data_IF_118756734448
#
_entry.id   IF_118756734448
#
_cell.length_a   1.000
_cell.length_b   1.000
_cell.length_c   1.000
_cell.angle_alpha   90.00
_cell.angle_beta   90.00
_cell.angle_gamma   90.00
#
_symmetry.space_group_name_H-M   'P 1'
#
loop_
_entity.id
_entity.type
_entity.pdbx_description
1 polymer ?
#
# COMPACT_ATOMS: atom_id res chain seq x y z
N UNK A 1 23.73 -74.36 -12.45
CA UNK A 1 23.85 -73.53 -11.87
C UNK A 1 23.83 -72.00 -12.42
N UNK A 2 22.47 -71.86 -12.21
CA UNK A 2 21.94 -70.50 -12.90
C UNK A 2 22.61 -69.07 -11.78
N UNK A 3 23.09 -68.00 -12.23
CA UNK A 3 23.11 -67.16 -11.15
C UNK A 3 22.21 -65.91 -11.78
N UNK A 4 21.48 -65.86 -10.88
CA UNK A 4 20.53 -64.21 -11.37
C UNK A 4 20.77 -62.96 -11.00
N UNK A 5 21.54 -62.60 -11.87
CA UNK A 5 21.81 -61.16 -11.64
C UNK A 5 20.72 -59.80 -11.48
N UNK A 6 20.30 -59.43 -10.40
CA UNK A 6 19.84 -58.71 -9.79
C UNK A 6 19.42 -57.55 -10.29
N UNK A 7 19.23 -56.31 -11.02
CA UNK A 7 19.44 -55.50 -11.31
C UNK A 7 18.74 -54.18 -10.62
N UNK A 8 19.27 -53.54 -8.96
CA UNK A 8 18.47 -52.69 -8.68
C UNK A 8 18.18 -51.71 -9.67
N UNK A 9 16.96 -51.16 -10.16
CA UNK A 9 16.77 -49.83 -10.64
C UNK A 9 16.48 -48.60 -9.36
N UNK A 10 17.69 -47.59 -9.17
CA UNK A 10 17.14 -46.84 -8.53
C UNK A 10 16.48 -45.60 -9.12
N UNK A 11 15.33 -45.35 -9.07
CA UNK A 11 14.42 -44.31 -9.65
C UNK A 11 14.59 -43.17 -8.27
N UNK A 12 15.82 -42.04 -9.26
CA UNK A 12 15.78 -40.63 -9.08
C UNK A 12 14.44 -39.89 -8.81
N UNK A 13 13.63 -39.89 -8.36
CA UNK A 13 12.33 -38.60 -8.18
C UNK A 13 13.34 -37.31 -8.19
N UNK A 14 13.03 -36.81 -9.08
CA UNK A 14 13.52 -35.12 -8.66
C UNK A 14 12.26 -34.62 -8.48
N UNK A 15 12.41 -34.14 -7.35
CA UNK A 15 11.51 -33.02 -6.49
C UNK A 15 11.54 -31.54 -7.22
N UNK A 16 11.03 -31.53 -8.50
CA UNK A 16 11.10 -30.28 -8.89
C UNK A 16 10.49 -29.41 -8.19
N UNK A 17 10.93 -28.01 -7.55
CA UNK A 17 10.17 -27.11 -6.71
C UNK A 17 9.12 -26.35 -7.55
N UNK A 18 7.69 -26.71 -8.26
CA UNK A 18 7.34 -26.05 -8.80
C UNK A 18 7.02 -24.61 -7.46
N UNK A 19 7.96 -23.72 -8.55
CA UNK A 19 7.02 -22.34 -8.69
C UNK A 19 5.90 -21.95 -8.62
N UNK A 20 5.02 -21.37 -7.77
CA UNK A 20 3.63 -21.40 -7.86
C UNK A 20 3.75 -19.99 -8.70
N UNK A 21 3.41 -21.03 -10.26
CA UNK A 21 2.88 -19.83 -11.24
C UNK A 21 1.58 -19.84 -11.19
N UNK A 22 0.98 -18.53 -11.20
CA UNK A 22 -0.30 -17.98 -10.98
C UNK A 22 -0.76 -18.70 -11.82
N UNK A 23 -2.08 -19.10 -11.65
CA UNK A 23 -3.11 -19.93 -12.79
C UNK A 23 -3.46 -19.48 -13.86
N UNK A 24 -3.03 -17.99 -14.51
CA UNK A 24 -2.95 -17.46 -15.36
C UNK A 24 -2.06 -17.28 -16.40
N UNK A 25 -0.89 -17.25 -15.73
CA UNK A 25 0.88 -17.15 -16.39
C UNK A 25 0.98 -15.30 -16.51
N UNK A 26 0.34 -14.60 -16.04
CA UNK A 26 0.28 -13.33 -16.04
C UNK A 26 1.81 -13.20 -15.18
N UNK A 27 2.31 -11.77 -15.65
CA UNK A 27 3.44 -11.19 -14.87
C UNK A 27 3.05 -10.80 -13.93
N UNK A 28 3.36 -10.38 -12.92
CA UNK A 28 2.77 -9.45 -11.43
C UNK A 28 3.24 -8.26 -12.05
N UNK A 29 2.14 -7.16 -11.60
CA UNK A 29 2.26 -5.59 -12.21
C UNK A 29 3.07 -5.19 -11.06
N UNK A 30 4.43 -4.50 -11.90
CA UNK A 30 5.01 -3.69 -11.03
C UNK A 30 4.74 -1.97 -11.10
N UNK A 31 4.66 -1.38 -9.80
CA UNK A 31 4.51 -0.27 -9.24
C UNK A 31 5.55 0.53 -8.31
N UNK A 32 5.46 1.76 -8.11
CA UNK A 32 6.78 2.25 -7.61
C UNK A 32 6.04 3.75 -6.66
N UNK A 33 6.52 3.34 -5.73
CA UNK A 33 6.29 4.76 -4.80
C UNK A 33 6.90 6.11 -5.33
N UNK A 34 6.15 7.13 -5.32
CA UNK A 34 6.95 8.18 -5.55
C UNK A 34 6.46 9.21 -4.22
N UNK A 35 7.78 9.53 -3.23
CA UNK A 35 7.33 10.57 -1.64
C UNK A 35 7.61 11.86 -2.09
N UNK A 36 8.26 12.43 -3.25
CA UNK A 36 8.87 13.50 -2.59
C UNK A 36 7.42 14.27 -3.23
N UNK A 37 7.83 15.85 -2.40
CA UNK A 37 6.96 16.39 -2.57
C UNK A 37 6.59 17.66 -3.80
N UNK A 38 8.19 17.48 -4.27
CA UNK A 38 8.57 18.02 -5.85
C UNK A 38 8.75 16.54 -7.02
N UNK A 39 7.40 16.62 -8.41
CA UNK A 39 7.45 15.63 -8.78
C UNK A 39 9.03 16.36 -10.12
N UNK A 40 9.51 15.44 -10.29
CA UNK A 40 11.12 15.01 -11.00
C UNK A 40 10.85 14.32 -12.22
N UNK A 41 9.79 14.45 -13.51
CA UNK A 41 10.09 13.39 -14.94
C UNK A 41 11.41 12.74 -14.71
N UNK A 42 12.54 13.30 -14.43
CA UNK A 42 13.91 12.65 -14.41
C UNK A 42 13.91 11.50 -13.77
N UNK A 43 13.26 11.52 -12.30
CA UNK A 43 13.70 10.63 -11.59
C UNK A 43 12.55 8.94 -11.65
N UNK A 44 11.51 9.54 -12.86
CA UNK A 44 10.61 8.51 -13.21
C UNK A 44 11.11 8.28 -14.56
N UNK A 45 11.88 8.41 -15.17
CA UNK A 45 12.02 8.37 -16.62
C UNK A 45 13.98 7.86 -16.62
N UNK A 46 14.34 7.34 -15.91
CA UNK A 46 15.84 6.85 -15.46
C UNK A 46 16.05 6.07 -16.54
N UNK A 47 16.81 5.83 -16.97
CA UNK A 47 17.32 4.23 -17.91
C UNK A 47 16.58 2.72 -17.16
N UNK A 48 16.99 2.84 -15.69
CA UNK A 48 16.61 1.96 -15.14
C UNK A 48 15.64 1.34 -14.90
N UNK A 49 14.06 2.45 -14.43
CA UNK A 49 13.19 2.34 -14.08
C UNK A 49 11.95 1.75 -15.78
N UNK A 50 13.08 1.97 -17.12
CA UNK A 50 12.64 1.77 -18.80
C UNK A 50 13.24 0.60 -18.81
N UNK A 51 13.75 0.03 -17.77
CA UNK A 51 14.38 -1.43 -17.78
C UNK A 51 13.05 -2.67 -16.96
N UNK A 52 12.39 -2.02 -16.44
CA UNK A 52 11.11 -2.83 -15.82
C UNK A 52 9.83 -2.73 -16.53
N UNK A 53 8.77 -3.07 -16.46
CA UNK A 53 7.54 -3.04 -16.92
C UNK A 53 6.76 -2.56 -15.86
N UNK A 54 7.31 -1.46 -15.25
CA UNK A 54 6.10 -0.48 -14.41
C UNK A 54 4.88 0.49 -15.38
N UNK A 55 4.05 0.13 -14.72
CA UNK A 55 2.46 0.34 -15.52
C UNK A 55 1.94 1.45 -14.16
N UNK A 56 2.51 1.64 -12.72
CA UNK A 56 1.57 2.63 -11.93
C UNK A 56 2.58 3.21 -11.04
N UNK A 57 2.24 4.31 -10.93
CA UNK A 57 2.89 5.09 -9.58
C UNK A 57 1.99 5.15 -8.54
N UNK A 58 2.05 5.07 -7.84
CA UNK A 58 2.01 5.77 -6.23
C UNK A 58 2.64 7.08 -6.12
N UNK A 59 1.92 8.24 -5.93
CA UNK A 59 2.43 9.15 -5.56
C UNK A 59 1.91 10.64 -4.95
N UNK A 60 2.47 10.71 -3.59
CA UNK A 60 2.24 11.68 -2.66
C UNK A 60 1.76 13.07 -2.72
N UNK A 61 0.70 13.07 -2.84
CA UNK A 61 -0.18 14.16 -3.75
C UNK A 61 0.04 15.57 -1.90
N UNK A 62 0.03 14.97 -1.35
CA UNK A 62 0.00 15.80 0.37
C UNK A 62 -0.42 15.21 1.70
N UNK A 63 0.33 15.58 2.66
CA UNK A 63 0.00 14.42 4.13
C UNK A 63 -1.50 15.83 4.91
N UNK A 64 -1.51 15.15 5.77
CA UNK A 64 -2.25 15.92 6.15
C UNK A 64 -2.34 15.47 8.14
N UNK A 65 -2.05 16.93 8.41
CA UNK A 65 -1.91 17.10 9.72
C UNK A 65 -2.77 17.89 10.81
N UNK A 66 -2.66 18.51 11.88
CA UNK A 66 -3.44 19.34 12.77
C UNK A 66 -2.19 19.94 13.05
N UNK A 67 -3.12 21.79 12.38
CA UNK A 67 -2.65 23.04 13.43
C UNK A 67 -2.38 23.16 14.79
N UNK A 68 -2.39 23.97 15.09
CA UNK A 68 -2.11 24.26 16.65
C UNK A 68 -3.73 24.95 17.42
N UNK A 69 -4.43 24.85 16.25
CA UNK A 69 -5.56 25.02 17.06
C UNK A 69 -6.78 23.47 16.81
N UNK A 70 -6.24 22.49 16.04
CA UNK A 70 -6.62 20.99 16.25
C UNK A 70 -7.16 21.58 14.52
N UNK A 71 -7.26 22.07 13.84
CA UNK A 71 -7.87 21.97 12.39
C UNK A 71 -6.90 20.88 11.32
N UNK A 72 -7.49 20.17 10.72
CA UNK A 72 -6.80 19.10 9.46
C UNK A 72 -5.95 19.93 8.89
N UNK A 73 -5.28 20.28 8.51
CA UNK A 73 -4.41 21.14 7.38
C UNK A 73 -3.70 20.19 6.36
N UNK A 74 -3.78 20.63 4.38
CA UNK A 74 -2.93 20.30 4.36
C UNK A 74 -1.40 20.61 4.65
N UNK A 75 -0.20 19.33 4.29
CA UNK A 75 0.98 19.76 4.36
C UNK A 75 1.97 19.37 3.62
N UNK A 76 2.48 19.98 2.84
CA UNK A 76 4.13 19.84 1.78
C UNK A 76 3.13 19.22 0.56
N UNK A 77 2.11 19.87 -0.14
CA UNK A 77 1.15 19.53 -1.29
C UNK A 77 2.72 19.50 -2.32
N UNK A 78 2.50 18.25 -3.38
CA UNK A 78 2.84 18.13 -4.71
C UNK A 78 2.74 19.15 -5.51
N UNK A 79 4.33 19.00 -5.97
CA UNK A 79 4.49 20.59 -6.73
C UNK A 79 5.10 19.71 -8.52
N UNK A 80 4.66 20.11 -9.78
CA UNK A 80 5.56 19.98 -10.91
C UNK A 80 4.67 18.67 -11.37
N UNK A 81 3.78 18.15 -10.87
CA UNK A 81 3.07 16.83 -11.67
C UNK A 81 3.05 17.64 -13.28
N UNK A 82 3.63 16.72 -14.56
CA UNK A 82 2.63 16.73 -15.70
C UNK A 82 1.74 16.56 -16.15
N UNK A 83 1.12 17.33 -17.25
CA UNK A 83 -0.30 17.09 -17.65
C UNK A 83 -0.18 15.86 -18.40
N UNK A 84 0.75 14.75 -18.35
CA UNK A 84 0.96 13.91 -19.82
C UNK A 84 2.34 12.90 -18.29
N UNK A 85 1.61 11.79 -17.69
CA UNK A 85 2.38 10.89 -17.20
C UNK A 85 2.42 9.42 -18.34
N UNK A 86 3.55 8.35 -19.17
CA UNK A 86 3.30 7.48 -19.42
C UNK A 86 2.95 6.09 -18.51
N UNK A 87 2.33 6.26 -17.13
CA UNK A 87 2.06 5.61 -15.84
C UNK A 87 0.83 5.76 -15.70
N UNK A 88 -0.03 4.89 -15.81
CA UNK A 88 -1.14 5.23 -14.78
C UNK A 88 -0.85 5.67 -13.24
N UNK A 89 -1.69 6.76 -12.90
CA UNK A 89 -1.71 7.81 -11.20
C UNK A 89 -2.54 7.04 -10.52
N UNK A 90 -1.59 6.82 -9.47
CA UNK A 90 -2.80 6.94 -8.12
C UNK A 90 -2.39 7.86 -6.67
N UNK A 91 -2.87 8.80 -6.46
CA UNK A 91 -2.88 9.53 -5.66
C UNK A 91 -2.67 9.14 -4.40
N UNK A 92 -1.66 9.38 -3.44
CA UNK A 92 -1.21 9.16 -1.93
C UNK A 92 -1.66 10.43 -1.22
N UNK A 93 -2.40 10.24 -0.12
CA UNK A 93 -2.15 10.97 1.30
C UNK A 93 -2.45 10.15 2.07
N UNK A 94 -0.89 11.10 2.77
CA UNK A 94 -0.48 10.18 4.15
C UNK A 94 -1.70 11.54 5.09
N UNK A 95 -2.50 10.75 6.13
CA UNK A 95 -3.11 11.78 7.19
C UNK A 95 -2.37 10.72 8.56
N UNK A 96 -2.12 12.14 9.61
CA UNK A 96 -1.32 11.30 10.57
C UNK A 96 -2.33 10.97 11.56
N UNK A 97 -1.76 10.26 12.46
CA UNK A 97 -2.90 9.39 13.46
C UNK A 97 -3.20 10.84 14.31
N UNK A 98 -2.46 11.40 14.52
CA UNK A 98 -3.13 12.83 15.76
C UNK A 98 -4.25 13.07 14.86
N UNK A 99 -4.17 13.23 13.49
CA UNK A 99 -5.62 13.87 13.08
C UNK A 99 -6.87 13.04 13.56
N UNK A 100 -6.63 11.70 13.37
CA UNK A 100 -8.10 10.91 13.89
C UNK A 100 -8.33 10.90 15.82
N UNK A 101 -6.68 11.44 16.32
CA UNK A 101 -6.86 12.01 17.83
C UNK A 101 -7.76 12.71 18.22
N UNK A 102 -7.49 14.07 17.00
CA UNK A 102 -8.73 15.32 17.14
C UNK A 102 -9.53 15.17 16.30
N UNK A 103 -9.92 14.87 15.30
CA UNK A 103 -11.27 14.85 14.14
C UNK A 103 -11.75 13.23 14.64
N UNK A 104 -12.78 13.46 15.49
CA UNK A 104 -13.49 11.74 15.87
C UNK A 104 -15.07 12.23 15.41
N UNK A 105 -15.49 13.61 15.51
CA UNK A 105 -17.19 14.16 15.14
C UNK A 105 -17.18 14.13 13.93
N UNK A 106 -18.42 12.79 13.84
CA UNK A 106 -19.11 12.62 12.58
C UNK A 106 -19.00 14.11 11.11
N UNK A 107 -19.73 15.39 11.93
CA UNK A 107 -19.28 16.60 11.06
C UNK A 107 -18.03 16.74 10.74
N UNK A 108 -17.61 16.76 11.60
CA UNK A 108 -15.64 16.76 11.46
C UNK A 108 -15.03 15.67 10.22
N UNK A 109 -15.54 14.79 10.53
CA UNK A 109 -15.24 13.56 9.13
C UNK A 109 -15.65 13.83 8.08
N UNK A 110 -16.79 14.26 7.82
CA UNK A 110 -17.63 14.55 7.02
C UNK A 110 -16.79 15.36 5.91
N UNK A 111 -16.64 16.99 6.70
CA UNK A 111 -15.78 17.87 6.23
C UNK A 111 -14.62 17.83 5.35
N UNK A 112 -13.76 16.73 6.68
CA UNK A 112 -12.45 16.88 6.30
C UNK A 112 -12.65 15.77 4.36
N UNK A 113 -13.00 14.73 4.68
CA UNK A 113 -13.55 13.70 3.22
C UNK A 113 -14.33 14.85 2.34
N UNK A 114 -15.07 15.66 2.69
CA UNK A 114 -15.29 16.75 1.56
C UNK A 114 -14.32 17.68 0.56
N UNK A 115 -13.21 18.07 1.38
CA UNK A 115 -12.23 18.92 1.50
C UNK A 115 -10.93 18.22 0.69
N UNK A 116 -10.83 16.66 1.41
CA UNK A 116 -9.94 16.02 0.81
C UNK A 116 -10.28 15.35 -1.01
N UNK A 117 -11.55 14.77 -0.69
CA UNK A 117 -11.53 14.27 -2.37
C UNK A 117 -11.62 15.70 -2.88
N UNK A 118 -12.09 16.89 -2.79
CA UNK A 118 -12.57 18.33 -3.84
C UNK A 118 -10.92 17.68 -4.34
N UNK A 119 -10.24 18.23 -3.21
CA UNK A 119 -8.00 18.78 -3.41
C UNK A 119 -7.77 17.64 -4.18
N UNK A 120 -7.86 16.20 -3.97
CA UNK A 120 -7.58 15.07 -4.60
C UNK A 120 -8.03 15.19 -6.06
N UNK A 121 -8.92 15.61 -6.50
CA UNK A 121 -9.94 15.69 -8.08
C UNK A 121 -9.29 17.20 -8.55
N UNK A 122 -8.80 17.76 -7.95
CA UNK A 122 -8.32 18.96 -8.51
C UNK A 122 -6.97 19.14 -8.71
N UNK A 123 -6.09 18.28 -7.92
CA UNK A 123 -4.61 18.20 -8.02
C UNK A 123 -4.41 16.76 -9.03
N UNK A 124 -5.38 16.03 -9.33
CA UNK A 124 -5.30 14.91 -10.32
C UNK A 124 -5.41 15.37 -11.71
N UNK A 125 -5.92 16.83 -11.87
CA UNK A 125 -6.36 16.95 -13.52
C UNK A 125 -5.47 17.30 -14.15
N UNK A 126 -5.18 16.80 -15.45
CA UNK A 126 -6.25 16.49 -16.17
C UNK A 126 -5.89 15.13 -16.51
N UNK A 127 -5.37 14.01 -15.53
CA UNK A 127 -4.95 12.69 -15.15
C UNK A 127 -6.05 12.01 -15.17
N UNK A 128 -6.52 10.85 -15.53
CA UNK A 128 -7.72 9.76 -14.91
C UNK A 128 -7.32 9.10 -14.14
N UNK A 129 -7.62 9.12 -13.04
CA UNK A 129 -7.36 8.53 -11.65
C UNK A 129 -8.49 7.31 -11.84
N UNK A 130 -8.23 6.20 -11.00
CA UNK A 130 -9.21 4.98 -10.74
C UNK A 130 -9.31 4.34 -9.54
N UNK A 131 -7.93 5.21 -8.84
CA UNK A 131 -8.02 4.61 -7.25
C UNK A 131 -7.29 6.15 -6.21
N UNK A 132 -8.05 6.24 -4.91
CA UNK A 132 -6.98 6.97 -3.90
C UNK A 132 -6.45 6.12 -3.20
N UNK A 133 -5.31 6.49 -2.47
CA UNK A 133 -4.63 5.36 -1.59
C UNK A 133 -4.73 6.55 -0.63
N UNK A 134 -4.91 6.33 0.58
CA UNK A 134 -4.92 6.94 2.20
C UNK A 134 -3.66 5.75 2.98
N UNK A 135 -2.80 6.54 3.55
CA UNK A 135 -2.10 6.11 4.26
C UNK A 135 -2.24 6.63 5.38
N UNK A 136 -1.65 5.83 6.92
CA UNK A 136 -2.43 6.45 7.78
C UNK A 136 -1.48 4.87 8.79
N UNK A 137 -0.98 5.42 9.79
CA UNK A 137 -0.37 4.77 10.71
C UNK A 137 -1.90 4.40 11.92
N UNK A 138 -2.83 4.01 11.56
CA UNK A 138 -3.98 4.18 12.48
C UNK A 138 -3.73 2.86 13.97
N UNK A 139 -4.34 3.53 14.66
CA UNK A 139 -4.21 2.68 16.01
C UNK A 139 -5.30 2.25 16.77
N UNK A 140 -5.29 1.40 17.80
CA UNK A 140 -6.47 0.94 18.70
C UNK A 140 -7.45 2.25 18.79
N UNK A 141 -6.55 3.22 19.21
CA UNK A 141 -7.30 4.63 19.70
C UNK A 141 -8.21 4.89 18.57
N UNK A 142 -7.41 5.33 16.95
CA UNK A 142 -7.81 5.94 16.03
C UNK A 142 -8.73 5.04 15.01
N UNK A 143 -8.73 4.07 15.04
CA UNK A 143 -9.65 2.79 14.61
C UNK A 143 -10.76 3.36 14.35
N UNK A 144 -11.86 3.75 15.04
CA UNK A 144 -13.27 4.20 15.50
C UNK A 144 -13.24 5.63 14.01
N UNK A 145 -12.39 6.27 14.25
CA UNK A 145 -12.47 7.57 13.72
C UNK A 145 -12.03 7.28 11.67
N UNK A 146 -11.17 6.69 12.15
CA UNK A 146 -10.45 6.70 10.34
C UNK A 146 -11.22 5.69 9.81
N UNK A 147 -11.98 4.58 10.00
CA UNK A 147 -13.23 4.15 9.59
C UNK A 147 -13.96 4.49 9.17
N UNK A 148 -14.56 5.45 9.62
CA UNK A 148 -15.78 5.95 9.50
C UNK A 148 -14.91 6.87 9.16
N UNK A 149 -14.21 8.02 8.23
CA UNK A 149 -13.64 8.67 7.69
C UNK A 149 -13.41 7.77 6.19
N UNK A 150 -12.94 6.47 6.16
CA UNK A 150 -12.80 5.90 5.31
C UNK A 150 -14.11 5.11 4.69
N UNK A 151 -15.65 5.06 5.16
CA UNK A 151 -16.48 4.98 4.79
C UNK A 151 -17.03 6.16 3.89
N UNK A 152 -16.76 7.40 4.51
CA UNK A 152 -17.63 8.72 3.89
C UNK A 152 -16.56 9.25 2.60
N UNK A 153 -15.57 8.72 2.79
CA UNK A 153 -14.66 9.22 1.79
C UNK A 153 -14.79 8.00 0.33
N UNK A 154 -14.93 6.91 0.91
CA UNK A 154 -15.37 5.81 -0.31
C UNK A 154 -16.34 6.10 -0.86
N UNK A 155 -17.89 6.32 -0.57
CA UNK A 155 -19.23 6.85 -0.57
C UNK A 155 -18.97 8.17 -1.39
N UNK A 156 -17.96 9.19 -1.26
CA UNK A 156 -17.69 10.25 -2.44
C UNK A 156 -16.78 9.91 -3.24
N UNK A 157 -15.72 8.70 -3.29
CA UNK A 157 -15.15 8.41 -4.47
C UNK A 157 -15.84 7.58 -5.53
N UNK A 158 -17.09 6.63 -5.12
CA UNK A 158 -17.65 6.13 -5.70
C UNK A 158 -18.69 7.13 -6.96
N UNK A 159 -18.88 8.03 -6.47
CA UNK A 159 -19.77 9.23 -7.27
C UNK A 159 -18.70 9.68 -8.56
N UNK A 160 -17.35 9.44 -8.38
CA UNK A 160 -16.34 9.54 -9.62
C UNK A 160 -16.04 8.32 -10.21
N UNK A 161 -16.38 7.25 -9.96
CA UNK A 161 -15.80 5.70 -10.51
C UNK A 161 -14.56 5.54 -9.50
N UNK A 162 -13.69 6.00 -8.36
CA UNK A 162 -12.40 5.98 -7.96
C UNK A 162 -13.07 5.10 -6.81
N UNK A 163 -11.64 3.57 -6.79
CA UNK A 163 -11.75 2.96 -5.73
C UNK A 163 -11.23 3.43 -4.53
N UNK A 164 -11.13 3.32 -3.30
CA UNK A 164 -10.37 3.78 -2.29
C UNK A 164 -9.79 2.34 -1.70
N UNK A 165 -8.57 2.82 -1.59
CA UNK A 165 -7.08 1.71 -1.01
C UNK A 165 -6.89 2.57 0.44
N UNK A 166 -6.35 1.43 1.12
CA UNK A 166 -5.57 2.08 2.71
C UNK A 166 -4.39 1.01 2.68
N UNK A 167 -2.96 1.95 2.91
CA UNK A 167 -1.88 1.29 3.29
C UNK A 167 -2.03 0.27 4.36
N UNK A 168 -1.48 -0.65 4.82
CA UNK A 168 -1.51 -1.97 5.58
C UNK A 168 -0.43 -2.11 5.91
N UNK A 169 0.08 -1.69 7.30
CA UNK A 169 1.38 -1.94 7.91
C UNK A 169 1.01 -3.68 8.48
N UNK A 170 2.86 -3.85 8.17
CA UNK A 170 2.78 -5.51 8.89
C UNK A 170 2.30 -5.52 10.16
N UNK A 171 2.25 -4.68 11.15
CA UNK A 171 1.94 -4.71 12.91
C UNK A 171 0.30 -4.68 12.42
N UNK A 172 -0.05 -4.02 11.86
CA UNK A 172 -1.53 -3.96 11.56
C UNK A 172 -2.12 -4.78 10.93
N UNK A 173 -1.45 -5.59 9.79
CA UNK A 173 -1.89 -7.25 9.13
C UNK A 173 -2.02 -8.18 10.18
N UNK A 174 -0.82 -7.86 10.99
CA UNK A 174 -0.98 -9.40 12.41
C UNK A 174 -1.48 -9.13 12.91
N UNK A 175 -2.10 -8.04 13.42
CA UNK A 175 -2.45 -7.78 14.67
C UNK A 175 -3.92 -7.38 14.23
N UNK A 176 -4.74 -7.82 12.99
CA UNK A 176 -6.08 -7.37 12.87
C UNK A 176 -7.24 -7.30 13.26
N UNK A 177 -7.36 -8.33 14.60
CA UNK A 177 -8.61 -9.07 15.42
C UNK A 177 -8.32 -7.27 16.22
N UNK A 178 -7.39 -6.84 16.70
CA UNK A 178 -7.32 -6.08 17.68
C UNK A 178 -7.35 -4.37 16.67
N UNK A 179 -6.66 -4.15 15.59
CA UNK A 179 -6.21 -2.73 14.88
C UNK A 179 -7.52 -2.74 13.57
N UNK A 180 -8.06 -4.12 13.58
CA UNK A 180 -9.65 -4.05 12.35
C UNK A 180 -8.46 -4.10 11.05
N UNK A 181 -9.50 -4.13 10.05
CA UNK A 181 -9.55 -4.04 8.73
C UNK A 181 -10.25 -2.73 7.70
N UNK A 182 -10.12 -1.96 7.44
CA UNK A 182 -10.53 -0.78 6.92
C UNK A 182 -11.19 -0.77 6.29
N UNK A 183 -12.67 0.03 6.12
CA UNK A 183 -13.41 -0.39 4.95
C UNK A 183 -13.30 0.07 4.06
N UNK A 184 -12.34 -0.47 2.86
CA UNK A 184 -12.00 0.02 1.67
C UNK A 184 -11.92 -1.06 0.27
N UNK A 185 -11.65 -0.85 -0.42
CA UNK A 185 -11.85 -1.90 -1.70
C UNK A 185 -10.60 -3.04 -1.94
N UNK A 186 -9.35 -2.21 -1.34
CA UNK A 186 -8.36 -3.39 -1.21
C UNK A 186 -7.16 -2.68 -0.39
N UNK A 187 -5.94 -3.12 -0.01
CA UNK A 187 -4.89 -2.86 0.88
C UNK A 187 -3.89 -2.66 0.03
N UNK A 188 -3.03 -1.99 0.34
CA UNK A 188 -1.42 -2.15 0.11
C UNK A 188 -0.53 -2.65 1.26
N UNK A 189 -0.24 -3.80 1.27
CA UNK A 189 0.62 -4.47 2.44
C UNK A 189 2.15 -3.84 2.29
N UNK A 190 2.08 -2.96 3.25
CA UNK A 190 3.74 -2.29 3.40
C UNK A 190 4.77 -3.55 3.94
N UNK A 191 5.30 -4.14 3.27
CA UNK A 191 6.08 -5.35 3.20
C UNK A 191 7.34 -4.97 3.52
N UNK A 192 8.02 -3.81 4.18
CA UNK A 192 9.08 -3.44 4.50
C UNK A 192 9.57 -2.85 6.01
N UNK A 193 10.69 -2.39 6.39
CA UNK A 193 10.93 -2.15 7.88
C UNK A 193 10.48 -2.85 8.57
N UNK A 194 10.59 -4.55 8.74
CA UNK A 194 10.35 -4.96 9.58
C UNK A 194 11.12 -5.40 11.37
N UNK A 195 12.17 -4.60 10.94
CA UNK A 195 12.73 -4.40 12.05
C UNK A 195 13.06 -2.94 12.83
N UNK A 196 13.56 -2.87 14.20
CA UNK A 196 13.42 -1.60 14.26
C UNK A 196 14.73 -0.88 14.13
N UNK A 197 14.73 0.47 13.75
CA UNK A 197 16.18 0.93 13.02
C UNK A 197 16.83 1.43 14.24
N UNK A 198 16.91 0.94 15.19
CA UNK A 198 17.89 0.87 16.69
C UNK A 198 18.25 -0.41 16.61
N UNK A 199 18.29 -1.51 16.05
CA UNK A 199 18.62 -2.84 16.07
C UNK A 199 19.97 -3.05 14.77
N UNK A 200 21.01 -2.95 15.36
CA UNK A 200 22.41 -2.99 14.52
C UNK A 200 23.24 -3.98 14.54
N UNK A 201 22.35 -5.16 14.84
CA UNK A 201 23.08 -6.50 14.35
C UNK A 201 22.10 -7.08 13.19
N UNK A 202 21.14 -5.94 12.90
CA UNK A 202 20.34 -6.88 11.41
C UNK A 202 21.22 -6.08 10.13
N UNK A 203 21.45 -7.08 9.36
CA UNK A 203 22.05 -6.89 8.18
C UNK A 203 21.30 -6.52 7.04
N UNK A 204 19.71 -6.14 7.25
CA UNK A 204 18.83 -5.77 6.44
C UNK A 204 17.50 -5.36 7.08
N UNK A 205 17.29 -3.91 7.25
CA UNK A 205 16.72 -2.95 7.97
C UNK A 205 15.21 -3.44 7.14
N UNK A 206 15.59 -3.24 5.28
CA UNK A 206 14.26 -2.97 4.80
C UNK A 206 13.52 -3.79 4.50
N UNK A 207 14.37 -5.18 4.07
CA UNK A 207 13.43 -6.40 3.96
C UNK A 207 14.22 -7.47 3.93
N UNK A 208 13.99 -8.56 5.44
CA UNK A 208 14.46 -9.96 5.53
C UNK A 208 13.54 -11.08 6.06
N UNK A 209 14.00 -11.72 5.21
CA UNK A 209 13.18 -13.29 4.96
C UNK A 209 12.55 -13.95 6.19
N UNK A 210 13.32 -13.72 7.34
CA UNK A 210 13.15 -14.28 8.62
C UNK A 210 12.41 -13.70 9.64
N UNK A 211 12.13 -12.08 9.25
CA UNK A 211 11.42 -11.37 10.45
C UNK A 211 9.63 -11.31 9.24
N UNK A 212 10.12 -11.26 7.88
CA UNK A 212 8.80 -11.26 6.86
C UNK A 212 7.96 -12.68 7.09
N UNK A 213 9.13 -14.10 7.60
CA UNK A 213 7.82 -15.13 7.36
C UNK A 213 7.40 -15.09 8.41
N UNK A 214 7.27 -13.94 9.91
CA UNK A 214 7.11 -14.11 11.65
C UNK A 214 5.07 -13.31 11.34
N UNK A 215 5.49 -12.32 10.12
CA UNK A 215 4.05 -11.74 9.96
C UNK A 215 3.54 -11.88 9.30
N UNK A 216 4.14 -12.69 7.76
CA UNK A 216 3.06 -13.53 7.15
C UNK A 216 2.43 -14.96 7.02
N UNK A 217 2.61 -15.40 8.22
CA UNK A 217 2.29 -16.99 8.86
C UNK A 217 0.85 -17.08 8.56
N UNK A 218 -0.22 -16.29 8.92
CA UNK A 218 -1.47 -16.15 8.58
C UNK A 218 -2.42 -14.84 7.55
N UNK A 219 -1.73 -15.57 5.95
CA UNK A 219 -2.37 -14.55 5.12
C UNK A 219 -4.12 -15.22 4.82
N UNK A 220 -4.53 -16.34 5.04
CA UNK A 220 -5.75 -16.67 5.06
C UNK A 220 -6.34 -15.97 5.46
N UNK A 221 -6.37 -15.37 6.63
CA UNK A 221 -7.36 -14.90 7.46
C UNK A 221 -7.72 -13.27 7.48
N UNK A 222 -6.67 -12.42 6.39
CA UNK A 222 -7.02 -10.95 6.09
C UNK A 222 -8.60 -10.86 5.13
N UNK A 223 -9.44 -10.39 5.57
CA UNK A 223 -10.60 -10.38 4.83
C UNK A 223 -10.63 -9.27 3.85
N UNK A 224 -9.34 -8.47 3.53
CA UNK A 224 -9.48 -7.55 2.65
C UNK A 224 -8.49 -7.98 1.58
N UNK A 225 -8.35 -7.57 -0.17
CA UNK A 225 -7.94 -8.14 -1.06
C UNK A 225 -6.46 -7.09 -1.22
N UNK A 226 -4.91 -7.52 -0.69
CA UNK A 226 -3.86 -7.29 -0.79
C UNK A 226 -2.83 -7.01 -1.94
N UNK A 227 -2.32 -5.93 -2.13
CA UNK A 227 -0.94 -5.61 -3.48
C UNK A 227 -0.04 -5.05 -1.99
N UNK A 228 1.08 -6.22 -2.88
CA UNK A 228 2.50 -6.11 -1.43
C UNK A 228 3.06 -5.19 -2.46
N UNK A 229 3.48 -3.86 -1.43
CA UNK A 229 4.30 -2.91 -1.27
C UNK A 229 5.46 -2.87 -0.80
#
# INVERSE_FOLDING_TARGET
MNHFLCIGLISITLIGCKQAVDKEGKLPEISFFYWKSTFNVKDVSSRWLNSIPVNKLYIRFFDVDVDVDHRPVPVAPLTGLPEKLPYSLTPVIFITNETFLKVKEEKKLVDLADKLASKLLQMSHPHQVKEWLIDCDWSPKTRIPFFNFCRILNEKARNYHIELMATIRLDQYKNFESTGVPPVKSGLLMAYNMVALADWETSNIILNEKDSSFYLQNTNSYHLPLTLG
#
